data_IF_621716414111
#
_entry.id   IF_621716414111
#
_cell.length_a   1.000
_cell.length_b   1.000
_cell.length_c   1.000
_cell.angle_alpha   90.00
_cell.angle_beta   90.00
_cell.angle_gamma   90.00
#
_symmetry.space_group_name_H-M   'P 1'
#
loop_
_entity.id
_entity.type
_entity.pdbx_description
1 polymer ?
#
# COMPACT_ATOMS: atom_id res chain seq x y z
N UNK A 1 -4.01 -4.16 -19.24
CA UNK A 1 -3.47 -5.71 -18.80
C UNK A 1 -4.43 -6.23 -18.93
N UNK A 2 -3.93 -7.85 -19.09
CA UNK A 2 -4.84 -9.06 -19.49
C UNK A 2 -5.40 -9.45 -18.97
N UNK A 3 -6.69 -9.44 -18.12
CA UNK A 3 -7.36 -9.78 -16.91
C UNK A 3 -7.45 -11.75 -17.23
N UNK A 4 -7.48 -11.62 -18.04
CA UNK A 4 -7.06 -13.28 -18.46
C UNK A 4 -6.53 -14.22 -17.73
N UNK A 5 -5.76 -13.61 -16.98
CA UNK A 5 -4.28 -14.77 -16.47
C UNK A 5 -4.66 -14.52 -14.49
N UNK A 6 -5.79 -13.97 -14.03
CA UNK A 6 -6.41 -13.62 -12.51
C UNK A 6 -6.26 -15.53 -11.76
N UNK A 7 -5.96 -16.10 -10.94
CA UNK A 7 -6.25 -16.85 -9.92
C UNK A 7 -5.78 -16.75 -8.80
N UNK A 8 -6.61 -17.90 -8.00
CA UNK A 8 -6.02 -17.83 -6.16
C UNK A 8 -4.71 -17.63 -6.50
N UNK A 9 -4.03 -18.17 -7.05
CA UNK A 9 -2.51 -18.11 -6.21
C UNK A 9 -1.69 -17.18 -6.90
N UNK A 10 -1.88 -16.65 -7.80
CA UNK A 10 -1.62 -15.02 -8.61
C UNK A 10 -3.08 -14.52 -9.09
N UNK A 11 -3.42 -13.99 -7.75
CA UNK A 11 -4.62 -12.83 -8.11
C UNK A 11 -4.25 -11.68 -8.75
N UNK A 12 -4.97 -10.76 -9.81
CA UNK A 12 -4.72 -9.80 -9.98
C UNK A 12 -5.92 -8.96 -9.07
N UNK A 13 -5.71 -7.67 -8.69
CA UNK A 13 -7.29 -7.32 -8.33
C UNK A 13 -6.81 -6.21 -9.02
N UNK A 14 -6.19 -5.47 -10.03
CA UNK A 14 -6.22 -3.95 -10.48
C UNK A 14 -6.73 -2.93 -9.33
N UNK A 15 -6.48 -2.87 -8.21
CA UNK A 15 -6.66 -1.51 -7.17
C UNK A 15 -5.64 -0.76 -7.83
N UNK A 16 -6.52 0.67 -7.68
CA UNK A 16 -5.72 1.88 -7.33
C UNK A 16 -6.62 2.27 -7.03
N UNK A 17 -5.74 3.27 -5.59
CA UNK A 17 -6.14 4.36 -4.40
C UNK A 17 -5.17 5.63 -4.70
N UNK A 18 -5.97 6.73 -4.68
CA UNK A 18 -5.22 7.78 -4.54
C UNK A 18 -5.51 8.98 -3.68
N UNK A 19 -4.17 8.94 -3.04
CA UNK A 19 -4.03 9.28 -1.23
C UNK A 19 -4.09 11.05 -1.74
N UNK A 20 -4.32 11.93 -1.25
CA UNK A 20 -4.35 13.35 -1.29
C UNK A 20 -4.97 14.18 -0.01
N UNK A 21 -4.26 15.39 0.32
CA UNK A 21 -4.52 15.85 1.30
C UNK A 21 -5.51 16.48 1.85
N UNK A 22 -6.68 16.63 0.31
CA UNK A 22 -7.73 16.87 0.17
C UNK A 22 -8.50 15.70 0.70
N UNK A 23 -8.33 14.28 0.04
CA UNK A 23 -9.25 13.48 0.80
C UNK A 23 -8.94 12.38 2.26
N UNK A 24 -7.28 13.07 2.48
CA UNK A 24 -7.12 12.23 3.69
C UNK A 24 -6.70 13.61 4.59
N UNK A 25 -7.00 14.41 5.26
CA UNK A 25 -6.66 15.68 6.17
C UNK A 25 -5.86 15.27 7.11
N UNK A 26 -5.80 13.91 7.60
CA UNK A 26 -4.77 13.59 8.63
C UNK A 26 -3.57 13.24 8.23
N UNK A 27 -3.13 13.21 6.77
CA UNK A 27 -2.16 13.04 6.16
C UNK A 27 -1.18 13.04 6.82
N UNK A 28 0.09 12.22 7.61
CA UNK A 28 0.99 12.48 8.10
C UNK A 28 1.97 11.49 8.17
N UNK A 29 3.18 12.14 8.40
CA UNK A 29 4.67 11.94 7.63
C UNK A 29 4.88 10.22 7.76
N UNK A 30 4.19 9.74 9.53
CA UNK A 30 4.41 8.54 9.84
C UNK A 30 3.46 7.08 9.27
N UNK A 31 2.21 7.57 8.39
CA UNK A 31 1.48 6.97 7.97
C UNK A 31 2.28 5.96 7.43
N UNK A 32 1.38 4.51 7.74
CA UNK A 32 1.63 2.95 7.02
C UNK A 32 -0.10 2.83 6.26
N UNK A 33 0.52 2.45 4.64
CA UNK A 33 -0.62 1.52 4.77
C UNK A 33 -1.02 0.34 5.30
N UNK A 34 -2.06 0.03 5.14
CA UNK A 34 -2.02 -1.61 5.89
C UNK A 34 -3.16 -2.03 4.71
N UNK A 35 -2.97 -3.21 4.35
CA UNK A 35 -3.46 -3.99 2.91
C UNK A 35 -4.04 -5.41 4.34
N UNK A 36 -5.45 -5.65 4.02
CA UNK A 36 -5.91 -7.02 4.62
C UNK A 36 -6.25 -7.61 3.40
N UNK A 37 -5.88 -8.84 3.30
CA UNK A 37 -5.84 -9.51 2.32
C UNK A 37 -7.22 -10.68 2.69
N UNK A 38 -8.63 -10.40 2.12
CA UNK A 38 -9.12 -11.33 2.42
C UNK A 38 -10.00 -12.52 1.10
N UNK A 39 -10.67 -13.98 2.07
CA UNK A 39 -10.99 -14.40 0.56
C UNK A 39 -12.48 -14.80 0.56
N UNK A 40 -12.96 -15.33 -0.10
CA UNK A 40 -14.63 -16.66 0.37
C UNK A 40 -14.22 -17.74 0.46
N UNK A 41 -14.30 -18.47 1.79
CA UNK A 41 -14.41 -20.04 1.96
C UNK A 41 -15.13 -20.52 0.82
N UNK A 42 -15.19 -21.56 0.23
CA UNK A 42 -16.12 -22.20 -0.83
C UNK A 42 -16.70 -23.31 -0.22
N UNK A 43 -16.80 -23.72 1.15
CA UNK A 43 -17.13 -24.36 1.87
C UNK A 43 -18.08 -24.25 2.42
N UNK A 44 -18.55 -23.33 2.86
CA UNK A 44 -19.19 -22.20 3.43
C UNK A 44 -19.72 -20.79 3.38
N UNK A 45 -19.06 -20.53 1.84
CA UNK A 45 -19.20 -18.93 1.61
C UNK A 45 -18.96 -17.89 2.58
N UNK A 46 -18.32 -18.14 3.41
CA UNK A 46 -17.85 -16.95 4.40
C UNK A 46 -16.65 -16.31 4.30
N UNK A 47 -17.01 -14.70 4.24
CA UNK A 47 -15.59 -14.09 4.05
C UNK A 47 -14.20 -14.81 5.18
N UNK A 48 -12.79 -15.08 4.90
CA UNK A 48 -11.83 -15.12 5.94
C UNK A 48 -10.61 -14.15 5.43
N UNK A 49 -9.74 -13.79 6.89
CA UNK A 49 -8.59 -13.22 6.54
C UNK A 49 -7.70 -14.17 5.71
N UNK A 50 -6.77 -14.12 4.87
CA UNK A 50 -6.05 -14.93 4.40
C UNK A 50 -4.79 -13.95 5.38
N UNK A 51 -4.70 -13.02 5.58
CA UNK A 51 -3.31 -12.12 5.98
C UNK A 51 -3.19 -10.54 5.82
N UNK A 52 -1.97 -10.26 6.41
CA UNK A 52 -1.68 -9.00 5.92
C UNK A 52 -0.46 -8.61 5.44
N UNK A 53 -0.58 -7.22 5.30
CA UNK A 53 0.82 -6.60 4.35
C UNK A 53 0.72 -5.00 4.80
N UNK A 54 1.59 -4.42 4.67
CA UNK A 54 2.20 -3.55 5.12
C UNK A 54 3.09 -2.55 4.72
N UNK A 55 3.12 -1.18 4.95
CA UNK A 55 3.97 -0.12 3.78
C UNK A 55 3.83 1.33 4.25
N UNK A 56 5.18 1.47 4.80
CA UNK A 56 5.35 2.75 5.31
C UNK A 56 5.48 3.95 4.14
N UNK A 57 4.20 5.01 3.78
CA UNK A 57 4.31 5.56 2.59
C UNK A 57 5.01 6.78 2.35
N UNK A 58 6.03 7.60 3.45
CA UNK A 58 6.96 8.53 3.68
C UNK A 58 8.34 7.84 4.26
N UNK A 59 9.34 7.96 3.52
CA UNK A 59 11.04 8.02 4.43
C UNK A 59 11.14 9.25 4.25
N UNK A 60 12.34 9.31 5.70
CA UNK A 60 13.26 9.98 6.00
C UNK A 60 13.89 10.42 4.64
N UNK A 61 14.01 11.69 4.07
CA UNK A 61 14.98 12.11 3.25
C UNK A 61 16.31 11.68 3.12
N UNK A 62 17.50 11.40 4.64
CA UNK A 62 18.61 11.43 4.80
C UNK A 62 18.71 10.27 4.95
N UNK A 63 18.10 9.66 5.58
CA UNK A 63 18.52 7.69 6.69
C UNK A 63 17.90 6.79 5.39
N UNK A 64 16.99 7.29 4.43
CA UNK A 64 15.94 6.00 3.71
C UNK A 64 14.49 5.10 4.12
N UNK A 65 14.80 5.18 5.57
CA UNK A 65 13.99 4.43 6.44
C UNK A 65 12.58 5.56 6.65
N UNK A 66 11.97 4.22 7.02
CA UNK A 66 10.59 5.28 7.52
C UNK A 66 10.47 6.21 8.41
N UNK A 67 9.53 7.69 8.37
CA UNK A 67 9.38 8.31 8.94
C UNK A 67 8.84 7.95 10.47
N UNK A 68 9.82 7.82 12.28
CA UNK A 68 9.53 7.67 13.08
C UNK A 68 8.79 8.91 13.72
N UNK A 69 8.51 9.93 13.41
CA UNK A 69 7.70 11.36 14.01
C UNK A 69 6.90 12.21 12.96
N UNK A 70 5.76 12.05 13.96
CA UNK A 70 5.20 13.16 12.83
C UNK A 70 5.52 14.87 12.05
N UNK A 71 6.33 15.31 13.09
CA UNK A 71 7.31 16.36 13.16
C UNK A 71 8.26 16.69 12.46
N UNK A 72 8.65 15.30 11.55
CA UNK A 72 9.78 15.11 10.65
C UNK A 72 9.23 16.06 9.39
N UNK A 73 10.05 17.30 8.68
CA UNK A 73 9.57 18.30 7.79
C UNK A 73 10.26 17.49 6.44
N UNK A 74 11.80 16.66 6.49
CA UNK A 74 12.12 16.39 5.87
C UNK A 74 11.98 14.54 4.92
N UNK A 75 11.00 14.61 4.95
CA UNK A 75 10.32 13.05 4.25
C UNK A 75 10.18 13.39 2.37
N UNK A 76 10.22 12.07 2.30
CA UNK A 76 9.52 11.67 0.68
C UNK A 76 8.99 10.83 0.67
N UNK A 77 7.87 10.63 -0.31
CA UNK A 77 7.34 9.66 -0.75
C UNK A 77 8.36 8.05 -1.01
N UNK A 78 7.98 7.23 -0.43
CA UNK A 78 8.42 5.74 -0.62
C UNK A 78 8.05 5.39 -2.15
N UNK A 79 8.15 5.69 -2.72
CA UNK A 79 7.84 5.56 -4.35
C UNK A 79 8.54 4.73 -4.94
N UNK A 80 7.61 3.65 -5.98
CA UNK A 80 8.16 2.71 -6.46
C UNK A 80 7.97 1.43 -6.96
N UNK A 81 8.47 0.45 -6.99
CA UNK A 81 7.63 -1.17 -6.67
C UNK A 81 7.99 -1.62 -6.08
N UNK A 82 6.80 -2.73 -5.32
CA UNK A 82 7.64 -3.46 -4.08
C UNK A 82 6.78 -4.83 -4.00
N UNK A 83 7.44 -5.82 -3.43
CA UNK A 83 6.97 -7.04 -2.91
C UNK A 83 7.07 -6.83 -1.73
N UNK A 84 5.65 -7.13 -0.97
CA UNK A 84 5.66 -7.07 0.06
C UNK A 84 5.68 -8.52 0.86
N UNK A 85 6.08 -8.78 1.82
CA UNK A 85 5.70 -9.89 2.84
C UNK A 85 4.25 -9.67 2.81
N UNK A 86 3.40 -11.25 3.09
CA UNK A 86 1.93 -10.95 3.68
C UNK A 86 2.24 -12.00 4.73
N UNK A 87 1.74 -11.49 6.17
CA UNK A 87 1.96 -11.82 7.35
C UNK A 87 0.46 -13.03 8.01
N UNK A 88 0.09 -13.54 8.53
CA UNK A 88 -1.10 -14.04 9.16
C UNK A 88 -1.26 -13.72 9.88
N UNK A 89 -0.43 -12.87 10.99
CA UNK A 89 -0.99 -12.43 11.93
C UNK A 89 -1.58 -10.95 11.88
N UNK A 90 -2.34 -10.28 12.43
CA UNK A 90 -2.86 -9.05 12.67
C UNK A 90 -1.76 -8.27 13.82
N UNK A 91 -1.09 -6.95 12.99
CA UNK A 91 -0.47 -6.06 14.22
C UNK A 91 -1.49 -5.76 15.37
N UNK A 92 -1.07 -5.20 16.58
CA UNK A 92 -1.48 -4.90 17.39
C UNK A 92 -1.51 -3.17 16.93
N UNK A 93 -3.06 -2.97 16.56
CA UNK A 93 -3.27 -1.46 16.11
C UNK A 93 -3.17 -0.42 17.14
N UNK A 94 -3.10 -0.83 18.60
CA UNK A 94 -3.49 0.15 19.84
C UNK A 94 -1.74 1.24 19.41
N UNK A 95 -0.75 0.16 19.40
CA UNK A 95 0.71 0.53 19.04
C UNK A 95 0.90 1.40 17.52
N UNK A 96 2.06 2.69 17.81
CA UNK A 96 1.92 2.65 15.88
C UNK A 96 2.89 1.59 15.42
N UNK A 97 2.94 1.53 14.17
CA UNK A 97 2.92 0.36 13.69
C UNK A 97 4.48 0.52 13.05
N UNK A 98 5.51 0.02 13.78
CA UNK A 98 7.12 -0.25 13.58
C UNK A 98 7.49 -1.36 12.55
N UNK A 99 8.01 -1.21 11.85
CA UNK A 99 8.80 -2.14 11.10
C UNK A 99 9.68 -3.45 11.96
N UNK A 100 10.22 -2.75 13.26
CA UNK A 100 10.43 -3.37 14.27
C UNK A 100 9.31 -4.35 15.21
N UNK A 101 7.90 -3.97 14.86
CA UNK A 101 7.30 -4.71 15.18
C UNK A 101 6.95 -5.60 14.64
N UNK A 102 6.63 -5.71 12.93
CA UNK A 102 6.18 -6.07 11.78
C UNK A 102 7.47 -7.23 11.81
N UNK A 103 8.32 -7.24 12.07
CA UNK A 103 9.48 -8.52 12.30
C UNK A 103 9.28 -9.64 12.65
N UNK A 104 8.76 -9.28 13.47
CA UNK A 104 8.20 -10.45 14.81
C UNK A 104 7.17 -11.36 14.44
N UNK A 105 6.04 -10.72 13.50
CA UNK A 105 4.91 -11.31 12.70
C UNK A 105 5.21 -12.73 12.33
N UNK A 106 4.20 -13.58 12.07
CA UNK A 106 4.89 -14.94 11.42
C UNK A 106 4.55 -14.63 10.04
N UNK A 107 5.25 -14.44 9.20
CA UNK A 107 5.27 -14.22 7.63
C UNK A 107 4.68 -15.73 6.97
N UNK A 108 3.46 -15.68 5.84
CA UNK A 108 2.95 -16.75 5.05
C UNK A 108 4.30 -16.88 4.24
N UNK A 109 4.88 -18.07 4.15
CA UNK A 109 6.01 -18.90 3.10
C UNK A 109 5.15 -18.58 1.72
N UNK A 110 6.43 -18.37 0.52
CA UNK A 110 6.51 -18.16 -0.49
C UNK A 110 4.93 -17.00 -1.34
N UNK A 111 4.17 -16.13 -0.30
CA UNK A 111 3.81 -15.54 -0.36
C UNK A 111 3.58 -13.88 -0.15
N UNK A 112 3.05 -13.01 -1.18
CA UNK A 112 3.81 -11.57 -1.37
C UNK A 112 2.62 -10.38 -1.91
N UNK A 113 2.23 -9.27 -1.75
CA UNK A 113 1.66 -8.55 -2.42
C UNK A 113 2.65 -7.60 -3.49
N UNK A 114 2.23 -7.66 -4.24
CA UNK A 114 2.65 -6.59 -5.28
C UNK A 114 2.59 -4.97 -5.13
N UNK A 115 3.18 -4.04 -5.40
CA UNK A 115 2.27 -2.44 -5.54
C UNK A 115 3.11 -2.15 -5.89
N UNK A 116 2.62 -0.84 -6.54
CA UNK A 116 3.21 0.25 -7.36
C UNK A 116 2.63 1.42 -6.65
N UNK A 117 4.11 1.67 -5.89
CA UNK A 117 3.34 3.46 -5.60
C UNK A 117 3.78 5.03 -6.12
N UNK A 118 3.33 5.62 -7.17
CA UNK A 118 3.44 6.41 -7.78
C UNK A 118 3.09 7.80 -7.31
N UNK A 119 3.97 9.24 -7.61
CA UNK A 119 3.26 10.58 -7.71
C UNK A 119 2.15 10.86 -8.10
N UNK A 120 1.36 11.41 -7.74
CA UNK A 120 -0.04 11.86 -9.08
C UNK A 120 0.39 12.98 -9.92
N UNK A 121 0.19 12.10 -11.11
CA UNK A 121 0.43 13.46 -12.48
C UNK A 121 -0.41 14.62 -12.29
N UNK A 122 0.88 15.73 -12.42
CA UNK A 122 0.20 17.04 -12.03
C UNK A 122 0.17 17.73 -13.87
N UNK A 123 -0.69 19.05 -13.88
CA UNK A 123 -0.94 19.24 -14.63
C UNK A 123 0.53 20.44 -15.07
N UNK A 124 -0.17 21.18 -16.13
CA UNK A 124 0.65 22.39 -16.90
C UNK A 124 1.36 22.97 -15.97
N UNK A 125 0.38 23.70 -14.78
CA UNK A 125 0.00 24.42 -13.51
C UNK A 125 0.41 23.32 -12.24
N UNK A 126 1.25 22.48 -12.66
CA UNK A 126 1.73 21.65 -11.22
C UNK A 126 0.81 21.42 -10.20
N UNK A 127 -0.75 21.22 -10.73
CA UNK A 127 -1.82 20.90 -9.72
C UNK A 127 -1.82 19.33 -9.84
N UNK A 128 -2.03 18.19 -8.79
CA UNK A 128 -2.58 17.16 -8.81
C UNK A 128 -3.40 16.85 -10.27
N UNK A 129 -3.59 15.86 -10.77
CA UNK A 129 -4.82 15.47 -11.57
C UNK A 129 -5.17 14.13 -11.11
N UNK A 130 -6.12 13.81 -10.78
CA UNK A 130 -6.93 12.70 -10.73
C UNK A 130 -6.90 11.71 -11.24
N UNK A 131 -6.86 10.69 -11.49
CA UNK A 131 -7.26 9.34 -12.28
C UNK A 131 -8.34 9.53 -13.26
N UNK A 132 -9.83 9.97 -12.40
CA UNK A 132 -11.35 9.98 -13.34
C UNK A 132 -10.54 11.06 -14.67
N UNK A 133 -9.32 12.03 -14.75
CA UNK A 133 -9.27 12.75 -15.59
C UNK A 133 -8.43 12.85 -16.22
N UNK A 134 -7.66 11.52 -16.23
CA UNK A 134 -6.65 11.57 -17.60
C UNK A 134 -7.42 10.26 -18.35
N UNK A 135 -6.71 10.48 -19.58
CA UNK A 135 -7.02 9.70 -21.26
C UNK A 135 -6.88 8.12 -20.60
N UNK A 136 -7.21 7.28 -21.05
CA UNK A 136 -6.35 6.17 -20.68
C UNK A 136 -5.15 5.25 -21.02
N UNK A 137 -4.78 5.97 -21.93
CA UNK A 137 -3.31 5.64 -22.77
C UNK A 137 -1.90 6.20 -21.45
N UNK A 138 -2.49 6.91 -20.53
CA UNK A 138 -1.82 7.56 -19.14
C UNK A 138 -2.10 6.80 -18.04
N UNK A 139 -2.93 5.96 -18.56
CA UNK A 139 -3.39 5.13 -16.86
C UNK A 139 -2.56 3.75 -16.34
N UNK A 140 -1.79 3.56 -17.52
CA UNK A 140 -0.93 2.28 -17.12
C UNK A 140 0.55 2.49 -17.78
N UNK A 141 0.82 3.47 -18.28
CA UNK A 141 2.74 3.48 -17.94
C UNK A 141 2.97 3.76 -16.41
#
# INVERSE_FOLDING_TARGET
>A
ANFSKSSGQNPYFGLREEIAFDTHPNLDPTMVAVFRLETVDRSNAEQRVVGFAFFPLFLDKNVKSPVRSAKEKKYVLNNGLYQLPIYSEKPDLSTPITIEGLTKLEKLPCSSLLIRVEKAPRDGDNRPMRAKGLKDDKKYE
#
